data_IF_970207416237
#
_entry.id   IF_970207416237
#
_cell.length_a   1.000
_cell.length_b   1.000
_cell.length_c   1.000
_cell.angle_alpha   90.00
_cell.angle_beta   90.00
_cell.angle_gamma   90.00
#
_symmetry.space_group_name_H-M   'P 1'
#
loop_
_entity.id
_entity.type
_entity.pdbx_description
1 polymer ?
#
# COMPACT_ATOMS: atom_id res chain seq x y z
N UNK A 1 17.33 -34.45 29.30
CA UNK A 1 16.50 -34.22 27.49
C UNK A 1 15.48 -35.64 27.91
N UNK A 2 15.84 -36.61 28.13
CA UNK A 2 15.09 -38.00 27.90
C UNK A 2 14.39 -37.99 29.56
N UNK A 3 14.50 -37.90 30.57
CA UNK A 3 13.45 -37.34 31.37
C UNK A 3 12.50 -36.36 31.22
N UNK A 4 12.98 -35.00 30.12
CA UNK A 4 11.67 -33.75 30.07
C UNK A 4 11.27 -34.78 28.81
N UNK A 5 11.57 -35.51 28.02
CA UNK A 5 10.61 -35.92 26.92
C UNK A 5 9.62 -37.36 27.83
N UNK A 6 10.24 -37.81 28.35
CA UNK A 6 9.41 -39.14 29.24
C UNK A 6 8.36 -38.50 29.58
N UNK A 7 8.19 -37.23 30.96
CA UNK A 7 7.48 -37.05 31.71
C UNK A 7 6.43 -36.14 30.76
N UNK A 8 7.10 -35.54 29.81
CA UNK A 8 6.12 -34.97 28.88
C UNK A 8 5.72 -35.16 27.55
N UNK A 9 5.68 -36.24 27.32
CA UNK A 9 5.63 -37.42 26.09
C UNK A 9 4.08 -37.42 25.67
N UNK A 10 3.19 -36.86 26.53
CA UNK A 10 1.56 -37.11 26.80
C UNK A 10 1.02 -35.69 27.09
N UNK A 11 1.79 -34.64 26.45
CA UNK A 11 1.12 -32.96 26.69
C UNK A 11 0.60 -33.00 27.18
N UNK A 12 0.30 -33.70 28.55
CA UNK A 12 -0.83 -32.96 29.84
C UNK A 12 -0.56 -32.01 30.43
N UNK A 13 -1.47 -31.33 30.94
CA UNK A 13 -2.18 -30.12 31.55
C UNK A 13 -1.53 -30.94 33.08
N UNK A 14 -0.23 -30.40 33.44
CA UNK A 14 0.52 -29.96 34.82
C UNK A 14 1.54 -29.44 35.29
N UNK A 15 1.60 -28.98 36.66
CA UNK A 15 3.06 -29.01 36.83
C UNK A 15 4.14 -29.99 37.05
N UNK A 16 5.39 -30.15 36.12
CA UNK A 16 6.43 -30.88 36.00
C UNK A 16 7.74 -30.51 37.01
N UNK A 17 7.95 -31.48 37.58
CA UNK A 17 9.23 -31.36 38.54
C UNK A 17 9.79 -32.34 37.57
N UNK A 18 11.47 -31.78 37.94
CA UNK A 18 12.61 -32.94 37.52
C UNK A 18 13.63 -33.13 38.56
N UNK A 19 13.75 -34.58 38.26
CA UNK A 19 15.15 -34.78 39.50
C UNK A 19 16.40 -34.56 38.99
N UNK A 20 16.80 -34.21 37.72
CA UNK A 20 17.42 -33.77 37.11
C UNK A 20 17.63 -32.64 37.47
N UNK A 21 16.50 -31.80 37.83
CA UNK A 21 16.79 -30.43 38.08
C UNK A 21 15.84 -30.01 38.81
N UNK A 22 15.92 -29.56 39.78
CA UNK A 22 14.96 -29.76 40.79
C UNK A 22 14.63 -28.00 41.26
N UNK A 23 15.34 -27.14 40.65
CA UNK A 23 15.02 -25.75 40.43
C UNK A 23 14.05 -25.56 39.14
N UNK A 24 13.67 -26.41 38.21
CA UNK A 24 13.31 -26.53 36.89
C UNK A 24 11.89 -27.14 37.14
N UNK A 25 10.90 -25.54 37.08
CA UNK A 25 9.31 -26.08 37.50
C UNK A 25 8.87 -25.63 35.99
N UNK A 26 8.07 -26.93 35.51
CA UNK A 26 7.27 -26.85 34.17
C UNK A 26 6.10 -26.73 33.89
N UNK A 27 5.35 -25.53 34.23
CA UNK A 27 3.46 -25.14 34.48
C UNK A 27 3.30 -25.59 32.69
N UNK A 28 2.33 -26.52 32.21
CA UNK A 28 1.55 -27.05 30.97
C UNK A 28 0.15 -26.66 31.50
N UNK A 29 -0.59 -25.35 30.93
CA UNK A 29 -1.96 -25.34 30.54
C UNK A 29 -2.86 -25.93 29.28
N UNK A 30 -3.85 -26.06 29.98
CA UNK A 30 -4.97 -26.36 29.42
C UNK A 30 -4.95 -25.73 27.79
N UNK A 31 -5.12 -26.23 26.75
CA UNK A 31 -5.53 -25.24 25.55
C UNK A 31 -7.09 -25.46 24.92
N UNK A 32 -7.60 -24.22 25.13
CA UNK A 32 -9.11 -24.18 24.46
C UNK A 32 -9.17 -23.88 23.13
N UNK A 33 -9.72 -24.98 21.88
CA UNK A 33 -10.10 -24.98 20.90
C UNK A 33 -11.04 -24.12 20.32
N UNK A 34 -11.14 -23.46 19.78
CA UNK A 34 -12.58 -22.28 19.33
C UNK A 34 -13.09 -22.69 18.56
N UNK A 35 -14.27 -22.32 17.72
CA UNK A 35 -14.97 -22.30 16.60
C UNK A 35 -14.46 -20.88 15.65
N UNK A 36 -15.55 -20.95 14.78
CA UNK A 36 -15.35 -19.28 13.53
C UNK A 36 -16.09 -18.47 14.60
N UNK A 37 -17.41 -18.59 15.48
CA UNK A 37 -17.88 -18.14 16.45
C UNK A 37 -16.71 -16.94 17.62
N UNK A 38 -15.86 -17.97 18.06
CA UNK A 38 -14.96 -17.85 18.61
C UNK A 38 -15.34 -18.72 20.32
N UNK A 39 -16.19 -19.79 19.99
CA UNK A 39 -16.78 -20.44 20.85
C UNK A 39 -16.00 -21.76 21.55
N UNK A 40 -15.90 -22.09 22.17
CA UNK A 40 -14.94 -23.30 23.02
C UNK A 40 -15.62 -24.46 22.38
N UNK A 41 -14.54 -25.55 21.65
CA UNK A 41 -15.28 -26.44 21.54
C UNK A 41 -13.95 -27.65 21.60
N UNK A 42 -13.44 -27.98 21.80
CA UNK A 42 -12.43 -29.02 22.38
C UNK A 42 -11.52 -28.48 23.53
N UNK A 43 -10.97 -29.18 24.76
CA UNK A 43 -10.12 -28.85 25.66
C UNK A 43 -8.58 -29.92 25.17
N UNK A 44 -7.67 -29.51 25.03
CA UNK A 44 -6.40 -30.19 25.09
C UNK A 44 -5.35 -30.00 26.09
N UNK A 45 -4.86 -31.18 26.75
CA UNK A 45 -3.98 -31.57 27.45
C UNK A 45 -5.09 -32.06 29.15
N UNK A 46 -6.07 -32.14 28.38
CA UNK A 46 -6.99 -32.54 30.09
C UNK A 46 -7.37 -34.56 29.89
N UNK A 47 -6.97 -34.70 30.53
CA UNK A 47 -7.05 -36.42 29.93
C UNK A 47 -9.07 -36.72 30.83
N UNK A 48 -9.60 -35.94 31.39
CA UNK A 48 -10.34 -36.56 32.61
C UNK A 48 -11.59 -35.41 31.33
N UNK A 49 -12.89 -36.47 31.08
CA UNK A 49 -13.23 -35.76 30.09
C UNK A 49 -14.60 -34.86 30.55
N UNK A 50 -14.67 -35.39 31.94
CA UNK A 50 -15.77 -34.73 32.44
C UNK A 50 -15.07 -32.95 32.66
N UNK A 51 -13.61 -33.21 33.21
CA UNK A 51 -13.06 -31.63 33.67
C UNK A 51 -13.12 -31.12 32.40
N UNK A 52 -12.35 -31.67 31.36
CA UNK A 52 -12.44 -30.68 29.48
C UNK A 52 -13.81 -30.10 29.29
N UNK A 53 -14.50 -30.83 29.40
CA UNK A 53 -15.99 -30.44 29.47
C UNK A 53 -16.79 -29.38 30.08
N UNK A 54 -15.81 -29.36 31.45
CA UNK A 54 -16.63 -27.92 32.57
C UNK A 54 -15.56 -26.88 32.14
N UNK A 55 -14.39 -27.55 32.00
CA UNK A 55 -13.33 -25.70 30.92
C UNK A 55 -13.99 -25.52 29.79
N UNK A 56 -14.46 -25.96 29.15
CA UNK A 56 -15.22 -25.70 27.61
C UNK A 56 -16.59 -24.60 27.76
N UNK A 57 -17.73 -25.35 28.84
CA UNK A 57 -18.77 -25.17 29.57
C UNK A 57 -18.14 -23.39 29.98
N UNK A 58 -16.84 -23.21 31.10
CA UNK A 58 -16.58 -22.16 31.69
C UNK A 58 -16.17 -20.87 31.09
N UNK A 59 -15.67 -21.30 29.67
CA UNK A 59 -15.01 -20.51 28.51
C UNK A 59 -16.30 -19.61 27.99
N UNK A 60 -17.11 -20.23 26.95
CA UNK A 60 -18.51 -20.27 26.81
C UNK A 60 -19.36 -19.31 27.68
N UNK A 61 -19.24 -19.85 29.24
CA UNK A 61 -20.14 -19.03 30.00
C UNK A 61 -19.29 -17.46 30.12
N UNK A 62 -17.89 -17.51 29.94
CA UNK A 62 -17.22 -16.17 30.07
C UNK A 62 -17.26 -14.96 28.67
N UNK A 63 -17.42 -15.80 27.82
CA UNK A 63 -17.76 -15.39 26.30
C UNK A 63 -19.14 -14.82 26.20
N UNK A 64 -19.96 -15.42 26.63
CA UNK A 64 -21.65 -15.34 26.71
C UNK A 64 -21.67 -14.06 27.70
N UNK A 65 -21.08 -13.77 28.88
CA UNK A 65 -21.05 -12.61 29.61
C UNK A 65 -20.36 -11.32 29.42
N UNK A 66 -19.71 -11.51 28.34
CA UNK A 66 -18.60 -10.26 27.95
C UNK A 66 -19.27 -10.20 26.81
N UNK A 67 -20.29 -10.88 26.15
CA UNK A 67 -21.33 -10.49 24.79
C UNK A 67 -22.24 -9.69 25.90
N UNK A 68 -22.92 -9.95 26.86
CA UNK A 68 -23.75 -9.34 27.44
C UNK A 68 -24.05 -8.30 27.97
N UNK A 69 -22.32 -7.47 28.64
CA UNK A 69 -22.50 -6.20 29.51
C UNK A 69 -22.42 -5.08 28.05
N UNK A 70 -22.33 -5.40 27.11
CA UNK A 70 -21.95 -4.26 25.63
C UNK A 70 -23.57 -3.31 25.58
N UNK A 71 -24.76 -3.75 25.96
CA UNK A 71 -26.11 -3.36 25.06
C UNK A 71 -26.59 -2.54 26.33
N UNK A 72 -26.20 -2.64 27.49
CA UNK A 72 -27.20 -1.56 28.39
C UNK A 72 -26.64 -0.29 28.89
N UNK A 73 -25.79 0.37 27.84
CA UNK A 73 -25.58 1.74 28.28
C UNK A 73 -26.91 2.57 27.46
N UNK A 74 -28.08 2.44 28.37
CA UNK A 74 -28.93 3.22 27.94
C UNK A 74 -28.16 4.88 28.29
N UNK A 75 -27.63 5.37 26.79
CA UNK A 75 -27.60 6.83 26.05
C UNK A 75 -28.69 7.69 26.86
N UNK A 76 -29.01 7.72 28.45
CA UNK A 76 -29.98 9.30 28.59
C UNK A 76 -29.64 10.23 27.74
N UNK A 77 -30.67 10.27 26.60
CA UNK A 77 -30.82 11.51 26.02
C UNK A 77 -31.20 12.87 27.12
N UNK A 78 -30.21 12.78 27.56
CA UNK A 78 -30.02 14.23 28.58
C UNK A 78 -30.49 15.51 27.50
N UNK A 79 -31.69 16.01 27.01
CA UNK A 79 -32.00 17.01 26.82
C UNK A 79 -30.77 17.73 26.91
N UNK A 80 -30.12 18.56 26.18
CA UNK A 80 -29.12 19.86 26.73
C UNK A 80 -29.53 20.95 25.73
N UNK A 81 -30.69 21.56 26.55
CA UNK A 81 -31.15 23.00 26.53
C UNK A 81 -29.82 23.67 26.50
N UNK A 82 -29.30 23.88 25.00
CA UNK A 82 -28.44 25.53 24.65
C UNK A 82 -28.98 25.94 24.43
N UNK A 83 -30.25 26.87 24.75
CA UNK A 83 -30.49 28.51 24.82
C UNK A 83 -29.72 29.27 25.59
N UNK A 84 -29.64 30.19 24.33
CA UNK A 84 -28.96 31.12 25.06
C UNK A 84 -27.47 32.02 24.94
N UNK A 85 -26.37 32.32 24.21
CA UNK A 85 -26.05 33.59 24.81
C UNK A 85 -25.29 34.42 23.25
N UNK A 86 -26.82 35.60 22.92
CA UNK A 86 -26.50 36.56 21.94
C UNK A 86 -25.14 37.42 23.35
N UNK A 87 -24.38 37.90 21.89
CA UNK A 87 -23.76 39.05 22.68
C UNK A 87 -23.07 39.50 21.42
N UNK A 88 -24.01 40.64 21.40
CA UNK A 88 -23.00 42.29 20.63
C UNK A 88 -22.15 42.35 20.48
N UNK A 89 -21.74 42.54 19.25
CA UNK A 89 -20.66 43.92 18.75
C UNK A 89 -21.39 44.19 17.77
N UNK A 90 -21.82 45.82 17.98
CA UNK A 90 -21.84 47.10 17.52
C UNK A 90 -20.84 47.24 15.74
N UNK A 91 -21.73 47.46 15.19
CA UNK A 91 -21.57 48.79 14.29
C UNK A 91 -20.31 49.47 13.80
N UNK A 92 -19.87 49.42 12.59
CA UNK A 92 -19.54 50.86 12.00
C UNK A 92 -20.00 51.08 10.52
N UNK A 93 -20.50 52.08 10.42
CA UNK A 93 -20.93 52.94 9.24
C UNK A 93 -20.76 53.19 8.12
N UNK A 94 -22.37 53.50 7.75
CA UNK A 94 -22.56 53.88 6.23
C UNK A 94 -21.63 54.86 5.88
N UNK A 95 -21.82 54.97 4.21
CA UNK A 95 -21.78 56.57 3.84
C UNK A 95 -22.08 56.35 2.54
N UNK A 96 -23.04 57.35 1.99
CA UNK A 96 -23.81 57.59 0.48
C UNK A 96 -22.97 57.50 -0.47
N UNK A 97 -23.46 57.14 -1.74
CA UNK A 97 -23.33 57.46 -3.44
C UNK A 97 -23.60 57.54 -3.80
N UNK A 98 -24.92 57.51 -4.27
CA UNK A 98 -25.69 57.69 -4.74
C UNK A 98 -24.97 58.90 -6.14
N UNK A 99 -24.10 58.57 -7.46
CA UNK A 99 -24.60 59.84 -8.32
C UNK A 99 -25.07 59.14 -9.43
N UNK A 100 -26.29 59.98 -10.16
CA UNK A 100 -26.62 59.91 -11.37
C UNK A 100 -26.02 60.31 -12.91
N UNK A 101 -26.31 60.41 -14.23
CA UNK A 101 -26.25 61.04 -14.95
C UNK A 101 -25.29 61.41 -15.95
N UNK A 102 -24.83 61.10 -17.00
CA UNK A 102 -25.48 61.85 -18.31
C UNK A 102 -23.97 62.13 -19.10
N UNK A 103 -24.13 62.01 -19.88
CA UNK A 103 -23.66 62.39 -21.63
C UNK A 103 -22.37 62.77 -21.85
N UNK A 104 -22.49 63.21 -23.25
CA UNK A 104 -21.03 63.48 -24.25
C UNK A 104 -19.90 63.01 -24.49
N UNK A 105 -19.25 61.81 -25.07
CA UNK A 105 -19.45 62.94 -26.97
C UNK A 105 -18.82 62.33 -27.68
N UNK A 106 -18.60 62.53 -28.98
CA UNK A 106 -18.04 62.25 -29.96
C UNK A 106 -16.95 63.38 -29.91
N UNK A 107 -15.58 62.78 -30.56
CA UNK A 107 -14.13 63.27 -31.22
C UNK A 107 -13.39 62.33 -32.39
N UNK A 108 -13.79 62.39 -33.50
CA UNK A 108 -12.85 62.41 -34.94
C UNK A 108 -11.84 62.80 -34.41
N UNK A 109 -10.02 62.62 -34.58
CA UNK A 109 -9.35 63.31 -35.40
C UNK A 109 -7.78 62.32 -35.65
N UNK A 110 -8.16 61.90 -36.51
CA UNK A 110 -7.06 62.12 -37.67
C UNK A 110 -5.70 63.15 -37.61
N UNK A 111 -4.50 62.68 -38.18
CA UNK A 111 -3.95 63.59 -38.68
C UNK A 111 -2.24 63.95 -37.94
N UNK A 112 -1.16 63.69 -37.95
CA UNK A 112 -0.81 63.39 -39.30
C UNK A 112 1.19 63.50 -38.79
N UNK A 113 1.89 62.96 -39.40
CA UNK A 113 3.22 62.82 -40.00
C UNK A 113 4.33 62.98 -38.89
N UNK A 114 5.54 62.70 -39.54
CA UNK A 114 7.08 62.71 -39.35
C UNK A 114 7.95 62.50 -38.43
N UNK A 115 8.79 61.44 -38.46
CA UNK A 115 10.30 61.90 -38.99
C UNK A 115 11.01 62.49 -37.93
N UNK A 116 12.49 61.71 -38.55
CA UNK A 116 13.64 62.07 -38.26
C UNK A 116 14.67 61.24 -36.80
N UNK A 117 14.93 60.21 -37.03
CA UNK A 117 16.75 60.57 -36.88
C UNK A 117 17.06 60.91 -35.74
N UNK A 118 17.67 59.73 -34.50
CA UNK A 118 19.35 59.63 -34.44
C UNK A 118 19.63 58.86 -33.60
N UNK A 119 20.69 57.94 -33.86
CA UNK A 119 21.92 57.37 -32.84
C UNK A 119 21.59 57.82 -31.25
N UNK A 120 21.53 56.85 -30.49
CA UNK A 120 22.51 57.13 -29.59
C UNK A 120 22.68 55.39 -28.72
N UNK A 121 23.73 55.34 -28.72
CA UNK A 121 23.99 53.96 -28.03
C UNK A 121 24.27 54.08 -26.66
N UNK A 122 23.85 53.16 -25.70
CA UNK A 122 23.03 53.57 -24.45
C UNK A 122 23.05 51.95 -23.19
N UNK A 123 23.67 51.51 -23.08
CA UNK A 123 23.39 50.25 -22.33
C UNK A 123 22.80 50.69 -21.19
N UNK A 124 22.15 49.51 -20.65
CA UNK A 124 21.11 49.56 -19.06
C UNK A 124 19.57 49.49 -19.27
N UNK A 125 19.21 48.31 -19.79
CA UNK A 125 17.65 47.77 -19.05
C UNK A 125 17.98 46.81 -18.55
N UNK A 126 17.81 46.36 -17.52
CA UNK A 126 16.38 46.30 -16.65
C UNK A 126 15.28 46.23 -17.34
N UNK A 127 15.16 44.71 -17.35
CA UNK A 127 13.82 44.08 -17.29
C UNK A 127 13.70 43.14 -16.74
N UNK A 128 13.10 42.98 -15.28
CA UNK A 128 11.64 43.07 -15.02
C UNK A 128 11.01 42.08 -15.93
N UNK A 129 11.18 41.09 -15.91
CA UNK A 129 10.20 40.13 -16.78
C UNK A 129 9.64 39.18 -15.66
N UNK A 130 8.32 39.24 -15.52
CA UNK A 130 7.27 38.42 -14.71
C UNK A 130 7.76 37.73 -14.27
N UNK A 131 7.03 37.68 -12.90
CA UNK A 131 6.06 36.76 -11.83
C UNK A 131 5.84 35.64 -12.87
N UNK A 132 6.38 34.36 -12.98
CA UNK A 132 5.78 32.83 -12.93
C UNK A 132 5.60 32.47 -11.19
N UNK A 133 5.06 33.14 -10.64
CA UNK A 133 3.88 32.32 -9.75
C UNK A 133 3.78 30.79 -9.78
N UNK A 134 4.86 29.85 -10.08
CA UNK A 134 4.59 28.70 -9.86
C UNK A 134 3.25 28.46 -8.51
N UNK A 135 1.86 28.31 -9.11
CA UNK A 135 0.72 27.95 -8.83
C UNK A 135 1.58 26.18 -8.40
N UNK A 136 1.46 26.32 -7.26
CA UNK A 136 1.66 25.31 -6.56
C UNK A 136 0.48 24.87 -6.35
N UNK A 137 -0.48 24.64 -7.24
CA UNK A 137 -1.75 23.71 -6.97
C UNK A 137 -1.72 22.76 -6.01
N UNK A 138 -2.04 22.81 -4.58
CA UNK A 138 -1.95 22.15 -3.49
C UNK A 138 -3.31 21.04 -4.48
N UNK A 139 -2.74 19.75 -4.14
CA UNK A 139 -3.69 19.04 -4.28
C UNK A 139 -4.29 18.48 -3.25
N UNK A 140 -5.46 19.57 -3.37
CA UNK A 140 -6.36 19.19 -1.99
C UNK A 140 -7.41 18.30 -2.84
N UNK A 141 -7.38 16.74 -2.61
CA UNK A 141 -8.41 15.76 -2.79
C UNK A 141 -7.83 14.55 -2.99
N UNK A 142 -7.52 14.06 -1.71
CA UNK A 142 -7.99 11.99 -0.78
C UNK A 142 -6.84 12.19 0.39
N UNK A 143 -7.37 13.32 1.40
CA UNK A 143 -7.53 13.12 2.76
C UNK A 143 -8.13 11.94 3.03
N UNK A 144 -8.48 10.74 2.56
CA UNK A 144 -8.61 9.44 3.76
C UNK A 144 -8.30 9.90 5.02
N UNK A 145 -9.18 10.31 5.55
CA UNK A 145 -9.07 10.41 7.85
C UNK A 145 -8.72 9.07 8.02
N UNK A 146 -7.66 8.42 7.74
CA UNK A 146 -6.89 7.71 8.59
C UNK A 146 -6.96 8.26 10.10
N UNK A 147 -8.06 8.64 11.01
CA UNK A 147 -8.04 8.62 12.19
C UNK A 147 -7.02 7.73 12.49
N UNK A 148 -5.86 7.70 12.85
CA UNK A 148 -5.06 7.38 13.50
C UNK A 148 -5.03 7.92 14.84
N UNK A 149 -6.11 6.18 15.41
CA UNK A 149 -6.18 6.46 16.62
C UNK A 149 -4.21 6.13 17.18
N UNK A 150 -3.71 7.15 17.58
CA UNK A 150 -2.33 7.45 17.99
C UNK A 150 -2.10 7.26 19.68
N UNK A 151 -2.98 5.93 19.51
CA UNK A 151 -2.46 4.85 20.97
C UNK A 151 -1.33 4.43 20.77
N UNK A 152 -0.10 5.24 20.08
CA UNK A 152 1.16 5.01 20.02
C UNK A 152 1.97 4.58 21.73
N UNK A 153 1.00 3.39 22.30
CA UNK A 153 1.67 2.86 22.87
C UNK A 153 2.93 2.27 22.97
N UNK A 154 4.26 3.20 23.27
CA UNK A 154 5.93 3.47 22.71
C UNK A 154 5.99 2.15 23.53
N UNK A 155 6.24 0.93 22.41
CA UNK A 155 6.88 -0.31 22.83
C UNK A 155 7.88 -0.17 23.03
N UNK A 156 8.77 -0.03 24.56
CA UNK A 156 10.00 0.58 24.56
C UNK A 156 10.75 -0.70 24.23
N UNK A 157 12.21 -0.21 23.63
CA UNK A 157 13.81 -1.11 23.57
C UNK A 157 13.47 -1.74 22.17
N UNK A 158 14.03 -0.56 21.15
CA UNK A 158 14.52 -0.50 19.84
C UNK A 158 16.18 0.11 20.63
N UNK A 159 16.63 -0.36 21.79
CA UNK A 159 17.75 -0.26 22.15
C UNK A 159 18.45 -1.82 21.91
N UNK A 160 19.67 -1.84 21.27
CA UNK A 160 19.92 -2.84 20.96
C UNK A 160 20.70 -4.12 21.86
N UNK A 161 20.43 -5.48 22.08
CA UNK A 161 19.74 -6.20 22.67
C UNK A 161 21.74 -6.41 23.41
N UNK A 162 21.78 -6.34 25.01
CA UNK A 162 23.32 -6.89 25.74
C UNK A 162 23.95 -8.15 24.31
N UNK A 163 24.95 -8.10 23.90
CA UNK A 163 26.08 -8.15 23.79
C UNK A 163 26.01 -9.84 23.83
N UNK A 164 26.23 -10.00 25.37
CA UNK A 164 26.46 -11.29 26.20
C UNK A 164 24.60 -12.04 25.96
N UNK A 165 23.90 -11.25 25.95
CA UNK A 165 22.39 -11.93 25.84
C UNK A 165 21.86 -12.42 24.26
N UNK A 166 23.12 -11.81 23.04
CA UNK A 166 22.87 -11.92 21.93
C UNK A 166 23.92 -13.36 21.81
N UNK A 167 25.10 -13.34 22.45
CA UNK A 167 25.64 -14.80 22.40
C UNK A 167 25.15 -15.55 23.23
N UNK A 168 24.78 -16.13 24.26
CA UNK A 168 23.40 -16.93 24.79
C UNK A 168 22.85 -17.56 24.06
N UNK A 169 21.26 -16.35 23.57
CA UNK A 169 20.89 -17.23 22.48
C UNK A 169 21.11 -17.52 21.26
N UNK A 170 22.61 -17.29 20.67
CA UNK A 170 23.09 -17.86 19.33
C UNK A 170 23.48 -19.39 19.60
N UNK A 171 24.25 -19.44 20.78
CA UNK A 171 24.53 -21.08 21.09
C UNK A 171 23.55 -22.22 21.64
N UNK A 172 21.85 -21.13 21.86
CA UNK A 172 21.34 -21.96 22.15
C UNK A 172 20.15 -22.42 20.59
N UNK A 173 20.43 -21.54 19.72
CA UNK A 173 19.71 -21.68 18.43
C UNK A 173 20.93 -22.45 17.60
N UNK A 174 22.23 -22.68 17.98
CA UNK A 174 23.27 -23.15 17.15
C UNK A 174 22.98 -24.48 17.38
N UNK A 175 22.54 -25.08 18.65
CA UNK A 175 22.35 -26.17 19.31
C UNK A 175 21.37 -26.78 18.53
N UNK A 176 19.67 -25.68 18.46
CA UNK A 176 18.64 -26.65 17.80
C UNK A 176 19.17 -26.63 16.62
N UNK A 177 19.41 -25.50 15.47
CA UNK A 177 19.76 -26.27 14.28
C UNK A 177 20.95 -27.42 14.11
N UNK A 178 22.13 -27.99 15.24
CA UNK A 178 22.01 -28.96 15.52
C UNK A 178 21.82 -30.48 15.24
N UNK A 179 20.64 -29.94 15.91
CA UNK A 179 19.25 -31.14 15.87
C UNK A 179 18.59 -31.43 14.63
N UNK A 180 17.96 -29.82 14.60
CA UNK A 180 16.43 -29.91 13.46
C UNK A 180 17.05 -29.02 12.59
N UNK A 181 18.23 -29.21 11.79
CA UNK A 181 18.62 -28.16 10.70
C UNK A 181 17.40 -27.64 9.32
N UNK A 182 16.21 -28.67 9.52
CA UNK A 182 15.76 -28.33 8.58
C UNK A 182 14.28 -27.42 9.31
N UNK A 183 14.17 -27.50 10.65
CA UNK A 183 13.15 -26.42 11.31
C UNK A 183 13.10 -24.94 10.99
N UNK A 184 12.22 -24.76 10.21
CA UNK A 184 12.07 -23.11 9.78
C UNK A 184 11.91 -22.37 10.54
N UNK A 185 11.43 -22.48 11.85
CA UNK A 185 11.36 -21.61 12.95
C UNK A 185 12.90 -21.31 13.24
N UNK A 186 13.19 -22.53 13.81
CA UNK A 186 14.39 -22.19 13.98
C UNK A 186 15.96 -21.78 13.21
N UNK A 187 15.76 -22.10 12.07
CA UNK A 187 16.47 -21.28 11.08
C UNK A 187 16.15 -19.99 10.98
N UNK A 188 15.21 -19.25 10.87
CA UNK A 188 14.56 -17.79 11.23
C UNK A 188 15.03 -17.50 12.51
N UNK A 189 14.83 -17.65 13.33
CA UNK A 189 15.09 -17.37 14.67
C UNK A 189 16.82 -17.07 14.73
N UNK A 190 17.43 -18.09 14.37
CA UNK A 190 19.01 -18.41 14.49
C UNK A 190 19.59 -16.99 13.09
N UNK A 191 18.92 -17.06 12.10
CA UNK A 191 19.66 -15.74 11.34
C UNK A 191 19.02 -14.63 11.98
N UNK A 192 17.83 -13.85 12.52
CA UNK A 192 17.66 -12.89 13.21
C UNK A 192 18.37 -12.74 14.43
N UNK A 193 18.78 -13.76 15.23
CA UNK A 193 20.05 -13.24 16.37
C UNK A 193 21.50 -12.72 15.93
N UNK A 194 21.69 -13.40 14.28
CA UNK A 194 22.80 -13.43 13.93
C UNK A 194 23.16 -11.64 12.64
N UNK A 195 21.75 -11.18 12.98
CA UNK A 195 22.30 -10.36 12.26
C UNK A 195 21.90 -8.78 13.28
N UNK A 196 21.07 -9.34 14.46
CA UNK A 196 21.55 -8.46 15.53
C UNK A 196 22.87 -8.74 16.23
N UNK A 197 23.38 -9.88 16.31
CA UNK A 197 24.97 -10.03 16.45
C UNK A 197 25.93 -9.09 15.60
N UNK A 198 25.20 -8.84 14.41
CA UNK A 198 26.49 -8.07 13.32
C UNK A 198 26.56 -6.35 14.10
N UNK A 199 24.71 -6.23 14.40
CA UNK A 199 24.49 -4.85 15.28
C UNK A 199 25.43 -4.44 16.40
N UNK A 200 25.21 -5.30 16.80
CA UNK A 200 26.53 -5.38 18.07
C UNK A 200 27.87 -5.41 18.04
N UNK A 201 28.55 -6.12 16.91
CA UNK A 201 29.70 -6.28 16.55
C UNK A 201 30.23 -7.23 17.23
N UNK A 202 29.62 -8.54 17.04
CA UNK A 202 29.89 -9.59 17.08
C UNK A 202 30.71 -10.17 15.56
N UNK A 203 31.32 -10.35 15.45
CA UNK A 203 32.40 -10.46 14.29
C UNK A 203 32.47 -12.14 13.75
N UNK A 204 32.16 -12.42 12.50
CA UNK A 204 32.16 -13.34 11.96
C UNK A 204 30.80 -14.21 11.78
N UNK A 205 30.14 -13.92 12.63
CA UNK A 205 28.73 -14.42 12.36
C UNK A 205 27.67 -14.35 10.87
N UNK A 206 27.85 -13.22 10.93
CA UNK A 206 27.47 -12.80 9.11
C UNK A 206 27.88 -13.51 8.27
N UNK A 207 29.00 -14.18 8.46
CA UNK A 207 30.40 -14.80 7.15
C UNK A 207 29.52 -16.18 7.09
N UNK A 208 29.29 -16.63 8.34
CA UNK A 208 28.71 -17.77 8.88
C UNK A 208 27.06 -18.12 8.18
N UNK A 209 27.08 -16.84 8.87
CA UNK A 209 25.02 -16.77 8.05
C UNK A 209 25.04 -17.14 6.23
N UNK A 210 25.51 -16.35 5.69
CA UNK A 210 25.63 -16.29 4.22
C UNK A 210 26.19 -17.76 3.83
N UNK A 211 26.79 -18.11 4.37
CA UNK A 211 27.28 -19.97 4.30
C UNK A 211 26.55 -20.91 4.40
N UNK A 212 25.92 -20.75 5.30
CA UNK A 212 24.67 -21.95 5.43
C UNK A 212 22.90 -21.17 5.00
N UNK A 213 23.38 -20.06 4.39
CA UNK A 213 21.91 -19.69 3.79
C UNK A 213 21.47 -20.35 2.79
N UNK A 214 22.36 -20.54 1.60
CA UNK A 214 22.30 -22.01 0.57
C UNK A 214 21.19 -23.01 0.88
N UNK A 215 21.74 -23.45 2.08
CA UNK A 215 20.85 -24.50 2.18
C UNK A 215 19.50 -24.03 3.34
N UNK A 216 19.29 -23.14 3.71
CA UNK A 216 17.79 -22.99 4.34
C UNK A 216 16.87 -23.04 3.46
N UNK A 217 15.32 -23.16 4.19
CA UNK A 217 14.07 -23.30 3.52
C UNK A 217 14.15 -22.06 2.41
N UNK A 218 13.26 -22.09 1.39
CA UNK A 218 13.38 -20.88 0.47
C UNK A 218 12.23 -19.79 1.26
N UNK A 219 11.48 -19.66 1.54
CA UNK A 219 10.60 -18.88 2.83
C UNK A 219 11.73 -18.75 3.47
N UNK A 220 12.54 -19.06 4.14
CA UNK A 220 13.58 -18.29 5.85
C UNK A 220 14.56 -17.56 4.57
N UNK A 221 15.19 -18.13 3.25
CA UNK A 221 15.88 -16.95 2.44
C UNK A 221 15.21 -15.49 2.37
N UNK A 222 13.93 -16.28 1.80
CA UNK A 222 13.56 -14.83 1.52
C UNK A 222 13.16 -13.92 2.56
N UNK A 223 12.66 -14.31 3.87
CA UNK A 223 12.36 -13.22 5.17
C UNK A 223 13.83 -13.07 5.50
N UNK A 224 14.87 -13.24 5.77
CA UNK A 224 15.73 -12.79 5.91
C UNK A 224 16.00 -11.79 5.39
N UNK A 225 16.24 -12.53 3.83
CA UNK A 225 16.29 -11.31 2.55
C UNK A 225 15.10 -9.88 2.92
N UNK A 226 14.47 -9.76 3.08
CA UNK A 226 13.56 -8.47 3.46
C UNK A 226 13.87 -8.07 4.76
N UNK A 227 14.38 -8.94 5.91
CA UNK A 227 14.54 -8.17 7.39
C UNK A 227 15.52 -7.27 6.79
N UNK A 228 16.72 -8.15 6.21
CA UNK A 228 18.17 -7.31 5.77
C UNK A 228 18.05 -6.05 4.94
N UNK A 229 16.81 -5.97 3.89
CA UNK A 229 16.05 -4.89 3.55
C UNK A 229 15.55 -4.14 4.18
N UNK A 230 14.38 -4.18 5.06
CA UNK A 230 14.08 -3.17 6.00
C UNK A 230 14.88 -2.56 6.94
N UNK A 231 15.93 -2.83 7.39
CA UNK A 231 17.60 -2.54 7.96
C UNK A 231 18.20 -1.86 7.38
N UNK A 232 17.97 -1.80 5.68
CA UNK A 232 19.07 -0.94 5.04
C UNK A 232 20.71 -1.60 4.50
N UNK A 233 20.28 -3.07 5.27
CA UNK A 233 21.96 -3.80 5.94
C UNK A 233 22.75 -3.75 3.97
N UNK A 234 23.76 -3.53 4.69
CA UNK A 234 25.02 -3.16 3.26
C UNK A 234 25.04 -4.40 2.63
N UNK A 235 24.45 -5.71 3.03
CA UNK A 235 24.79 -6.95 2.52
C UNK A 235 23.63 -7.30 2.06
N UNK A 236 22.36 -6.62 2.01
CA UNK A 236 20.98 -6.69 1.57
C UNK A 236 21.20 -7.41 -0.04
N UNK A 237 22.10 -7.06 -1.02
CA UNK A 237 21.79 -7.74 -2.32
C UNK A 237 22.75 -9.10 -2.69
N UNK A 238 23.89 -9.29 -1.60
CA UNK A 238 23.95 -10.60 -1.57
C UNK A 238 23.12 -11.82 -1.07
N UNK A 239 22.56 -11.16 0.35
CA UNK A 239 21.52 -12.00 0.57
C UNK A 239 19.97 -12.34 -0.52
N UNK A 240 19.71 -10.99 -1.27
CA UNK A 240 18.68 -11.16 -2.11
C UNK A 240 19.30 -12.15 -3.03
N UNK A 241 20.61 -12.11 -3.43
CA UNK A 241 20.84 -13.07 -4.54
C UNK A 241 21.23 -14.15 -4.08
N UNK A 242 21.18 -15.11 -3.02
CA UNK A 242 21.17 -15.96 -2.30
C UNK A 242 19.55 -16.39 -2.34
N UNK A 243 18.68 -15.94 -1.77
CA UNK A 243 17.58 -15.71 -1.77
C UNK A 243 16.68 -16.33 -3.36
N UNK A 244 17.21 -15.49 -4.19
CA UNK A 244 16.84 -15.61 -5.49
C UNK A 244 17.24 -16.85 -6.77
N UNK A 245 18.64 -17.73 -5.86
CA UNK A 245 19.50 -18.62 -6.97
C UNK A 245 18.55 -19.70 -6.98
N UNK A 246 17.43 -20.44 -5.96
CA UNK A 246 16.97 -21.37 -5.88
C UNK A 246 15.74 -21.53 -6.74
N UNK A 247 15.19 -22.69 -6.82
CA UNK A 247 13.59 -22.82 -7.44
C UNK A 247 12.77 -21.87 -5.76
N UNK A 248 11.59 -20.92 -6.56
CA UNK A 248 10.99 -20.49 -5.79
C UNK A 248 9.94 -21.36 -5.43
N UNK A 249 9.27 -21.65 -3.94
CA UNK A 249 8.27 -22.84 -3.75
C UNK A 249 6.93 -22.37 -4.62
N UNK A 250 6.00 -22.93 -4.65
CA UNK A 250 4.87 -22.96 -5.05
C UNK A 250 3.97 -21.44 -4.11
N UNK A 251 4.75 -21.57 -2.82
CA UNK A 251 4.34 -21.26 -1.71
C UNK A 251 4.98 -20.62 -0.75
N UNK A 252 4.86 -19.47 -0.42
CA UNK A 252 5.72 -18.76 0.95
C UNK A 252 5.17 -19.03 1.79
N UNK A 253 5.45 -19.38 3.06
CA UNK A 253 4.94 -18.93 4.61
C UNK A 253 5.46 -18.46 5.54
N UNK A 254 4.87 -17.23 5.58
CA UNK A 254 5.64 -16.25 6.65
C UNK A 254 4.96 -16.16 7.74
N UNK A 255 5.47 -15.84 8.51
CA UNK A 255 5.48 -15.19 10.17
C UNK A 255 4.35 -14.47 10.28
N UNK A 256 3.20 -15.09 10.14
CA UNK A 256 1.99 -13.96 11.17
C UNK A 256 1.65 -15.24 12.07
N UNK A 257 1.98 -15.40 13.24
CA UNK A 257 1.07 -16.16 14.28
C UNK A 257 -0.02 -17.24 14.06
N UNK A 258 0.32 -18.13 14.67
CA UNK A 258 -0.61 -19.45 15.27
C UNK A 258 -1.94 -18.35 15.48
N UNK A 259 -3.03 -18.77 14.89
CA UNK A 259 -4.53 -18.61 14.89
C UNK A 259 -5.09 -17.79 13.78
N UNK A 260 -5.20 -18.21 12.62
CA UNK A 260 -6.36 -17.53 11.60
C UNK A 260 -6.35 -18.41 10.23
N UNK A 261 -6.87 -19.26 9.74
CA UNK A 261 -7.43 -19.65 8.50
C UNK A 261 -8.07 -18.77 7.98
N UNK A 262 -7.22 -17.47 7.57
CA UNK A 262 -7.95 -17.04 6.21
C UNK A 262 -7.10 -16.69 5.33
N UNK A 263 -7.19 -17.22 4.02
CA UNK A 263 -6.33 -16.51 2.41
C UNK A 263 -5.20 -16.66 2.98
N UNK A 264 -4.49 -18.21 2.98
CA UNK A 264 -2.36 -18.32 2.61
C UNK A 264 -2.26 -17.66 1.26
N UNK A 265 -2.72 -17.19 0.72
CA UNK A 265 -2.26 -16.12 -0.32
C UNK A 265 -1.67 -14.92 -0.27
N UNK A 266 -2.16 -14.76 0.48
CA UNK A 266 -2.50 -12.85 1.06
C UNK A 266 -0.37 -12.56 1.59
N UNK A 267 -0.53 -13.38 2.43
CA UNK A 267 1.46 -13.59 3.63
C UNK A 267 2.22 -12.90 2.09
N UNK A 268 2.06 -14.17 1.04
CA UNK A 268 2.79 -14.61 0.12
C UNK A 268 3.11 -12.82 -0.84
N UNK A 269 2.17 -12.34 -0.96
CA UNK A 269 1.64 -10.68 -1.58
C UNK A 269 2.28 -9.91 -1.26
N UNK A 270 1.92 -9.95 0.26
CA UNK A 270 3.13 -8.40 1.45
C UNK A 270 4.40 -8.77 1.29
N UNK A 271 5.19 -10.03 1.62
CA UNK A 271 6.05 -10.72 1.53
C UNK A 271 6.92 -10.05 0.32
N UNK A 272 6.22 -10.25 -0.91
CA UNK A 272 7.08 -10.35 -1.98
C UNK A 272 6.64 -8.23 -2.75
N UNK A 273 5.71 -7.76 -1.88
CA UNK A 273 6.12 -6.30 -2.00
C UNK A 273 7.08 -5.53 -0.65
N UNK A 274 6.98 -6.01 0.18
CA UNK A 274 8.17 -5.97 1.01
C UNK A 274 9.37 -6.13 0.42
N UNK A 275 9.42 -7.27 -0.36
CA UNK A 275 10.86 -7.58 -0.56
C UNK A 275 11.11 -6.52 -2.36
N UNK A 276 10.13 -6.32 -2.67
CA UNK A 276 10.13 -5.62 -3.92
C UNK A 276 10.34 -3.66 -3.52
N UNK A 277 9.83 -3.43 -2.33
CA UNK A 277 10.49 -2.45 -1.86
C UNK A 277 11.84 -2.03 -1.65
N UNK A 278 12.49 -3.23 -1.00
CA UNK A 278 13.50 -3.43 -0.26
C UNK A 278 14.40 -2.83 -1.68
N UNK A 279 14.05 -3.84 -2.61
CA UNK A 279 14.61 -3.93 -3.67
C UNK A 279 15.18 -2.79 -4.28
N UNK A 280 13.79 -2.40 -4.46
CA UNK A 280 13.87 -0.84 -5.35
C UNK A 280 14.75 0.13 -4.51
N UNK A 281 14.34 0.42 -3.62
CA UNK A 281 15.04 1.06 -2.21
C UNK A 281 16.87 1.15 -2.48
N UNK A 282 17.30 -0.41 -2.47
CA UNK A 282 18.89 -1.07 -2.07
C UNK A 282 19.23 -1.66 -2.61
N UNK A 283 18.72 -2.08 -3.77
CA UNK A 283 19.27 -3.00 -5.00
C UNK A 283 18.57 -2.80 -6.02
N UNK A 284 18.26 -1.58 -6.60
CA UNK A 284 17.09 -1.62 -7.84
C UNK A 284 17.84 -2.48 -9.36
N UNK A 285 18.69 -2.70 -9.60
CA UNK A 285 19.28 -2.92 -10.48
C UNK A 285 19.10 -4.89 -10.11
N UNK A 286 18.59 -5.19 -9.14
CA UNK A 286 18.14 -6.53 -8.98
C UNK A 286 16.64 -6.97 -9.48
N UNK A 287 15.43 -5.67 -9.44
CA UNK A 287 14.02 -6.16 -9.55
C UNK A 287 14.09 -6.77 -10.97
N UNK A 288 14.77 -7.14 -11.65
CA UNK A 288 14.96 -7.96 -12.78
C UNK A 288 14.99 -9.38 -12.56
N UNK A 289 15.54 -10.17 -11.40
CA UNK A 289 15.45 -11.50 -10.92
C UNK A 289 14.10 -11.73 -10.16
N UNK A 290 13.34 -10.45 -9.00
CA UNK A 290 12.21 -10.86 -8.87
C UNK A 290 10.94 -10.96 -9.44
N UNK A 291 10.98 -10.06 -10.82
CA UNK A 291 9.59 -9.54 -11.71
C UNK A 291 9.81 -11.16 -12.53
N UNK A 292 10.60 -12.72 -12.52
CA UNK A 292 9.57 -13.40 -13.09
C UNK A 292 9.33 -14.65 -12.03
N UNK A 293 9.35 -14.36 -10.79
CA UNK A 293 8.98 -15.35 -9.49
C UNK A 293 8.05 -14.07 -8.75
N UNK A 294 7.62 -13.28 -9.42
CA UNK A 294 6.16 -12.52 -8.61
C UNK A 294 4.64 -13.65 -8.88
N UNK A 295 4.22 -13.40 -7.97
CA UNK A 295 2.65 -14.27 -8.52
C UNK A 295 1.91 -13.41 -9.14
N UNK A 296 1.43 -14.09 -9.69
CA UNK A 296 0.28 -13.65 -10.64
C UNK A 296 -1.19 -12.85 -10.31
N UNK A 297 -0.64 -11.56 -9.29
CA UNK A 297 -1.24 -11.33 -8.54
C UNK A 297 -1.16 -9.68 -9.48
N UNK A 298 -2.69 -8.64 -9.80
CA UNK A 298 -2.90 -7.65 -10.31
C UNK A 298 -2.47 -6.53 -9.57
N UNK A 299 -3.01 -6.18 -8.52
CA UNK A 299 -2.41 -5.34 -7.30
C UNK A 299 -0.79 -5.16 -7.07
N UNK A 300 -0.23 -6.62 -7.28
CA UNK A 300 0.88 -6.46 -6.75
C UNK A 300 2.30 -6.21 -7.64
N UNK A 301 1.65 -6.90 -8.90
CA UNK A 301 2.56 -6.39 -10.82
C UNK A 301 2.41 -5.00 -10.33
N UNK A 302 1.22 -4.29 -10.48
CA UNK A 302 0.54 -2.87 -11.07
C UNK A 302 1.99 -1.83 -9.93
N UNK A 303 1.56 -2.13 -8.71
CA UNK A 303 2.22 -1.67 -7.69
C UNK A 303 3.10 -1.28 -7.55
N UNK A 304 4.24 -2.55 -8.16
CA UNK A 304 5.44 -2.45 -7.98
C UNK A 304 6.13 -2.04 -9.29
N UNK A 305 5.50 -1.90 -10.39
CA UNK A 305 5.63 -1.51 -11.70
C UNK A 305 5.56 -0.27 -11.56
N UNK A 306 4.83 0.62 -11.07
CA UNK A 306 4.99 2.27 -10.89
C UNK A 306 5.34 2.32 -9.64
N UNK A 307 5.96 1.51 -8.57
CA UNK A 307 7.12 2.22 -7.97
C UNK A 307 8.38 2.24 -8.32
N UNK A 308 8.46 1.11 -9.62
CA UNK A 308 9.70 0.81 -9.91
C UNK A 308 9.91 1.89 -11.56
N UNK A 309 9.01 2.71 -11.63
CA UNK A 309 9.07 3.68 -12.72
C UNK A 309 9.58 4.53 -11.46
N UNK A 310 9.05 4.96 -10.61
CA UNK A 310 9.54 6.20 -9.85
C UNK A 310 11.01 5.95 -9.11
N UNK A 311 11.33 4.41 -9.29
CA UNK A 311 12.88 4.73 -9.00
C UNK A 311 13.63 4.52 -10.44
N UNK A 312 13.65 4.84 -11.28
CA UNK A 312 13.29 5.09 -12.78
C UNK A 312 14.14 3.13 -13.77
N UNK A 313 13.52 2.63 -13.09
CA UNK A 313 14.22 1.35 -13.56
C UNK A 313 12.90 1.04 -14.70
N UNK A 314 12.70 1.77 -15.75
CA UNK A 314 11.42 1.38 -16.57
C UNK A 314 11.62 0.18 -17.28
N UNK A 315 12.74 -0.62 -17.98
CA UNK A 315 12.91 -2.07 -18.55
C UNK A 315 11.82 -2.66 -17.39
N UNK A 316 12.23 -2.58 -15.67
CA UNK A 316 11.58 -4.03 -14.95
C UNK A 316 10.41 -3.34 -14.85
N UNK A 317 9.88 -1.61 -15.01
CA UNK A 317 8.60 -1.73 -14.90
C UNK A 317 7.67 -1.40 -15.33
N UNK A 318 7.95 -1.56 -17.46
CA UNK A 318 7.65 -2.05 -18.19
C UNK A 318 7.53 -4.34 -18.67
N UNK A 319 8.38 -4.76 -17.71
CA UNK A 319 8.22 -6.37 -17.91
C UNK A 319 7.11 -6.68 -16.61
N UNK A 320 7.30 -5.54 -15.83
CA UNK A 320 6.08 -6.03 -14.97
C UNK A 320 4.84 -5.44 -15.35
N UNK A 321 4.17 -4.64 -15.94
CA UNK A 321 3.29 -4.67 -16.81
C UNK A 321 2.94 -5.47 -18.11
N UNK A 322 3.94 -6.46 -18.54
CA UNK A 322 3.81 -7.33 -19.17
C UNK A 322 2.67 -8.31 -18.79
N UNK A 323 3.71 -8.76 -17.45
CA UNK A 323 3.37 -9.73 -16.57
C UNK A 323 1.96 -9.82 -16.58
N UNK A 324 1.66 -8.06 -16.25
CA UNK A 324 0.13 -7.85 -15.60
C UNK A 324 -0.93 -8.02 -16.87
N UNK A 325 -0.62 -7.86 -18.45
CA UNK A 325 -1.48 -7.66 -19.25
C UNK A 325 -1.38 -9.41 -19.32
N UNK A 326 -0.55 -10.25 -19.20
CA UNK A 326 -0.64 -11.60 -19.46
C UNK A 326 -1.64 -12.55 -18.66
N UNK A 327 -1.70 -11.58 -17.53
CA UNK A 327 -3.01 -12.19 -16.52
C UNK A 327 -4.46 -12.26 -17.25
N UNK A 328 -4.62 -13.50 -17.40
CA UNK A 328 -6.72 -13.83 -17.75
C UNK A 328 -7.27 -12.95 -17.33
N UNK A 329 -8.34 -11.84 -17.91
CA UNK A 329 -9.49 -11.45 -17.24
C UNK A 329 -10.01 -12.23 -16.80
N UNK A 330 -10.98 -11.81 -15.02
CA UNK A 330 -11.41 -13.07 -14.42
C UNK A 330 -12.71 -12.86 -14.55
N UNK A 331 -13.45 -13.76 -14.83
CA UNK A 331 -14.96 -13.64 -15.34
C UNK A 331 -16.06 -13.08 -14.68
N UNK A 332 -16.03 -13.23 -13.31
CA UNK A 332 -17.42 -12.12 -12.56
C UNK A 332 -16.39 -11.72 -11.06
N UNK A 333 -17.65 -11.38 -10.11
CA UNK A 333 -16.80 -11.47 -8.68
C UNK A 333 -15.79 -10.40 -8.00
N UNK A 334 -15.43 -10.21 -7.02
CA UNK A 334 -14.26 -9.46 -6.55
C UNK A 334 -13.20 -9.28 -7.32
N UNK A 335 -12.86 -10.54 -7.59
CA UNK A 335 -11.72 -10.63 -8.64
C UNK A 335 -11.84 -9.96 -9.83
N UNK A 336 -12.62 -9.60 -10.71
CA UNK A 336 -12.89 -8.91 -12.19
C UNK A 336 -12.88 -7.63 -11.12
N UNK A 337 -13.42 -7.33 -10.17
CA UNK A 337 -13.82 -5.53 -9.77
C UNK A 337 -11.93 -5.19 -9.77
N UNK A 338 -11.45 -5.75 -8.89
CA UNK A 338 -9.76 -5.66 -8.63
C UNK A 338 -9.25 -5.29 -9.97
N UNK A 339 -9.28 -6.57 -10.58
CA UNK A 339 -8.69 -6.61 -11.92
C UNK A 339 -9.31 -5.27 -12.43
N UNK A 340 -10.06 -4.79 -12.84
CA UNK A 340 -10.64 -3.88 -13.79
C UNK A 340 -10.17 -2.35 -13.16
N UNK A 341 -10.13 -1.70 -11.19
CA UNK A 341 -9.79 -1.45 -10.71
C UNK A 341 -8.13 -0.59 -10.77
N UNK A 342 -7.26 -1.98 -11.16
CA UNK A 342 -5.80 -2.23 -11.08
C UNK A 342 -5.38 -1.83 -12.25
N UNK A 343 -6.06 -2.12 -13.62
CA UNK A 343 -5.77 -1.75 -15.11
C UNK A 343 -5.71 -0.51 -14.98
N UNK A 344 -7.04 0.03 -14.45
CA UNK A 344 -7.18 1.73 -14.31
C UNK A 344 -5.92 2.13 -13.93
N UNK A 345 -5.65 1.94 -12.91
CA UNK A 345 -4.39 2.26 -12.22
C UNK A 345 -3.37 2.33 -12.45
N UNK A 346 -2.93 1.45 -13.34
CA UNK A 346 -2.00 0.75 -14.48
C UNK A 346 -1.82 2.00 -15.47
N UNK A 347 -2.85 2.31 -16.11
CA UNK A 347 -3.03 3.09 -17.47
C UNK A 347 -2.61 4.78 -16.39
N UNK A 348 -3.51 5.19 -15.68
CA UNK A 348 -2.98 6.36 -15.40
C UNK A 348 -1.90 6.65 -14.50
N UNK A 349 -1.08 5.29 -13.85
CA UNK A 349 0.30 5.50 -13.34
C UNK A 349 1.49 5.61 -15.02
N UNK A 350 1.24 4.54 -15.49
CA UNK A 350 1.88 4.85 -17.05
C UNK A 350 1.76 6.48 -17.25
N UNK A 351 0.57 6.77 -17.69
CA UNK A 351 0.66 7.92 -17.86
C UNK A 351 1.10 8.94 -17.35
N UNK A 352 1.15 9.10 -16.14
CA UNK A 352 1.58 9.87 -14.99
C UNK A 352 3.14 9.83 -15.18
N UNK A 353 3.66 8.75 -15.47
CA UNK A 353 5.06 8.45 -15.92
C UNK A 353 5.77 9.20 -17.11
N UNK A 354 5.03 9.19 -17.76
CA UNK A 354 5.57 9.50 -19.31
C UNK A 354 5.37 8.28 -20.03
N UNK A 355 5.54 7.07 -19.75
CA UNK A 355 5.30 5.98 -20.20
C UNK A 355 4.31 5.59 -21.34
N UNK A 356 3.88 6.49 -22.14
CA UNK A 356 2.83 6.69 -23.29
C UNK A 356 2.43 5.57 -23.88
N UNK A 357 3.56 4.78 -24.34
CA UNK A 357 3.28 3.99 -25.34
C UNK A 357 2.99 2.94 -24.11
N UNK A 358 3.49 2.42 -23.15
CA UNK A 358 2.68 1.54 -21.78
C UNK A 358 0.96 1.71 -21.77
N UNK A 359 0.95 2.88 -21.27
CA UNK A 359 -0.56 3.41 -21.02
C UNK A 359 -1.12 3.07 -22.17
N UNK A 360 -0.98 3.26 -23.36
CA UNK A 360 -1.76 3.00 -24.79
C UNK A 360 -2.03 1.34 -24.90
N UNK A 361 -0.82 0.59 -24.04
CA UNK A 361 -0.95 -0.92 -24.23
C UNK A 361 -1.99 -1.53 -23.33
N UNK A 362 -2.05 -0.73 -22.19
CA UNK A 362 -2.94 -1.15 -21.38
C UNK A 362 -4.16 -0.48 -21.56
N UNK A 363 -4.58 0.48 -21.52
CA UNK A 363 -5.98 0.80 -22.87
C UNK A 363 -6.19 0.02 -23.84
N UNK A 364 -5.99 -0.22 -24.58
CA UNK A 364 -5.56 -1.03 -25.28
C UNK A 364 -6.51 -2.53 -24.50
N UNK A 365 -5.40 -3.51 -24.12
CA UNK A 365 -6.40 -4.09 -22.77
C UNK A 365 -7.17 -4.16 -22.29
N UNK A 366 -7.80 -2.95 -21.76
CA UNK A 366 -8.67 -2.63 -21.30
C UNK A 366 -10.21 -2.71 -22.21
N UNK A 367 -10.20 -2.34 -23.27
CA UNK A 367 -11.01 -1.94 -23.91
C UNK A 367 -12.54 -3.11 -24.27
N UNK A 368 -11.98 -4.23 -24.05
CA UNK A 368 -13.40 -5.48 -24.08
C UNK A 368 -14.19 -5.22 -22.84
N UNK A 369 -13.43 -4.51 -21.76
CA UNK A 369 -14.33 -4.87 -20.52
C UNK A 369 -14.57 -3.45 -20.00
N UNK A 370 -14.10 -2.30 -20.50
CA UNK A 370 -14.12 -0.74 -19.98
C UNK A 370 -15.60 -0.26 -19.69
N UNK A 371 -16.28 -0.69 -20.12
CA UNK A 371 -17.59 -0.74 -19.86
C UNK A 371 -18.32 -1.12 -18.39
N UNK A 372 -17.59 -1.66 -17.82
CA UNK A 372 -17.76 -2.10 -16.54
C UNK A 372 -17.11 -0.77 -15.52
N UNK A 373 -15.82 -0.60 -15.84
CA UNK A 373 -15.26 0.37 -15.22
C UNK A 373 -15.32 1.91 -15.96
N UNK A 374 -16.45 2.37 -16.26
CA UNK A 374 -16.30 3.92 -17.22
C UNK A 374 -14.72 4.88 -16.58
N UNK A 375 -14.05 4.41 -15.65
CA UNK A 375 -12.75 5.41 -15.37
C UNK A 375 -11.74 5.12 -16.49
N UNK A 376 -12.23 3.98 -16.63
CA UNK A 376 -11.16 3.22 -18.00
C UNK A 376 -11.01 4.35 -19.18
N UNK A 377 -12.24 4.45 -19.32
CA UNK A 377 -12.52 5.44 -20.88
C UNK A 377 -11.68 6.48 -20.40
N UNK A 378 -11.84 7.40 -19.22
CA UNK A 378 -11.29 8.67 -19.12
C UNK A 378 -9.46 8.14 -19.78
N UNK A 379 -8.82 7.46 -18.56
CA UNK A 379 -7.32 7.25 -18.69
C UNK A 379 -6.83 6.78 -20.28
N UNK A 380 -7.82 5.97 -21.39
CA UNK A 380 -7.58 5.70 -21.89
C UNK A 380 -7.38 6.78 -22.85
N UNK A 381 -8.46 7.48 -22.42
CA UNK A 381 -8.39 9.05 -23.61
C UNK A 381 -7.00 9.56 -23.39
N UNK A 382 -6.70 10.18 -22.34
CA UNK A 382 -5.40 10.82 -21.97
C UNK A 382 -4.31 9.79 -22.65
N UNK A 383 -3.82 8.88 -22.26
CA UNK A 383 -3.26 7.88 -23.00
C UNK A 383 -2.89 7.74 -24.45
N UNK A 384 -4.01 8.01 -25.24
CA UNK A 384 -4.40 7.93 -26.42
C UNK A 384 -4.17 9.65 -27.14
N UNK A 385 -4.42 10.49 -26.26
CA UNK A 385 -4.05 11.33 -26.55
C UNK A 385 -2.68 12.17 -26.40
N UNK A 386 -2.22 11.63 -25.54
CA UNK A 386 -0.36 11.62 -25.71
C UNK A 386 0.26 11.05 -26.74
N UNK A 387 -0.26 10.36 -27.30
CA UNK A 387 0.56 9.54 -28.43
C UNK A 387 0.33 10.38 -30.05
N UNK A 388 -0.94 11.45 -29.56
CA UNK A 388 -0.91 12.55 -30.50
C UNK A 388 -2.46 11.34 -31.46
N UNK A 389 -3.32 10.59 -30.87
CA UNK A 389 -4.04 9.30 -31.21
C UNK A 389 -5.25 9.96 -30.90
N UNK A 390 -5.44 11.29 -31.48
CA UNK A 390 -6.70 12.21 -31.37
C UNK A 390 -8.12 12.12 -31.44
N UNK A 391 -8.05 11.25 -32.67
CA UNK A 391 -9.76 10.63 -32.78
C UNK A 391 -9.38 9.20 -31.87
N UNK A 392 -8.62 8.44 -31.24
CA UNK A 392 -9.26 7.34 -30.65
C UNK A 392 -9.75 7.87 -29.06
N UNK A 393 -8.77 8.79 -28.63
CA UNK A 393 -9.08 9.69 -27.99
C UNK A 393 -9.79 10.45 -27.69
N UNK A 394 -10.83 11.10 -28.95
CA UNK A 394 -12.15 11.76 -28.71
C UNK A 394 -13.32 10.16 -28.35
N UNK A 395 -13.12 8.69 -29.46
CA UNK A 395 -13.66 7.76 -29.32
C UNK A 395 -14.29 7.38 -27.86
N UNK A 396 -13.30 7.44 -26.72
CA UNK A 396 -13.07 7.10 -25.63
C UNK A 396 -13.63 8.22 -24.66
N UNK A 397 -13.79 9.85 -24.96
CA UNK A 397 -14.19 10.31 -24.08
C UNK A 397 -16.02 10.47 -24.16
N UNK A 398 -16.27 10.27 -25.55
CA UNK A 398 -17.80 9.79 -26.08
C UNK A 398 -18.06 8.36 -25.31
N UNK A 399 -17.60 7.48 -25.28
CA UNK A 399 -17.73 6.56 -24.33
C UNK A 399 -18.26 6.47 -22.76
N UNK A 400 -17.02 7.61 -22.27
CA UNK A 400 -17.19 7.84 -20.88
C UNK A 400 -18.29 8.64 -20.25
N UNK A 401 -19.01 9.32 -21.43
CA UNK A 401 -20.49 9.92 -21.27
C UNK A 401 -21.31 8.90 -21.72
N UNK A 402 -21.26 8.13 -22.41
CA UNK A 402 -22.16 7.46 -22.88
C UNK A 402 -22.32 6.11 -21.55
N UNK A 403 -21.47 6.06 -21.15
CA UNK A 403 -21.35 5.11 -19.70
C UNK A 403 -21.28 5.99 -18.50
N UNK A 404 -22.34 7.34 -18.28
CA UNK A 404 -22.05 8.08 -17.13
C UNK A 404 -20.96 7.97 -16.27
N UNK A 405 -19.65 8.06 -16.93
CA UNK A 405 -18.64 8.30 -16.23
C UNK A 405 -19.04 9.44 -15.12
N UNK A 406 -18.75 9.25 -13.50
CA UNK A 406 -19.29 10.37 -12.31
C UNK A 406 -18.18 11.82 -12.07
N UNK A 407 -17.19 11.37 -13.15
CA UNK A 407 -16.00 12.57 -13.36
C UNK A 407 -16.01 13.30 -14.66
N UNK A 408 -17.20 13.41 -15.57
CA UNK A 408 -17.28 13.82 -16.69
C UNK A 408 -16.83 16.01 -16.59
N UNK A 409 -16.94 16.52 -15.39
CA UNK A 409 -16.94 17.62 -15.58
C UNK A 409 -15.29 17.99 -15.66
N UNK A 410 -14.49 16.86 -14.95
CA UNK A 410 -12.65 16.95 -15.00
C UNK A 410 -12.44 16.59 -16.44
N UNK A 411 -13.26 15.42 -17.34
CA UNK A 411 -13.12 15.28 -18.43
C UNK A 411 -13.06 16.60 -18.98
N UNK A 412 -13.74 17.62 -19.23
CA UNK A 412 -14.51 18.66 -19.62
C UNK A 412 -12.85 19.52 -20.10
N UNK A 413 -12.32 19.35 -19.00
CA UNK A 413 -11.44 20.73 -18.59
C UNK A 413 -9.62 19.67 -18.68
N UNK A 414 -9.79 18.50 -19.06
CA UNK A 414 -8.34 17.53 -18.57
C UNK A 414 -7.47 18.09 -19.68
N UNK A 415 -6.57 18.94 -19.43
CA UNK A 415 -5.38 19.11 -20.72
C UNK A 415 -4.55 18.31 -21.19
N UNK A 416 -4.59 16.90 -20.38
CA UNK A 416 -3.87 15.86 -21.24
C UNK A 416 -4.99 15.60 -22.33
N UNK A 417 -6.02 15.96 -22.81
CA UNK A 417 -6.53 15.54 -24.03
C UNK A 417 -5.69 17.07 -24.71
N UNK A 418 -5.45 17.20 -24.50
CA UNK A 418 -4.75 18.22 -25.72
C UNK A 418 -5.80 18.88 -26.92
N UNK A 419 -4.89 19.31 -28.13
CA UNK A 419 -6.07 20.17 -29.33
C UNK A 419 -7.49 19.99 -29.35
N UNK A 420 -7.71 18.52 -28.58
CA UNK A 420 -9.63 17.76 -28.61
C UNK A 420 -10.43 18.74 -27.93
N UNK A 421 -9.97 19.57 -27.08
CA UNK A 421 -10.76 20.27 -26.18
C UNK A 421 -11.30 21.46 -27.16
N UNK A 422 -10.20 21.89 -28.05
CA UNK A 422 -11.03 22.58 -28.97
C UNK A 422 -12.26 22.52 -30.13
N UNK A 423 -12.00 20.74 -30.46
CA UNK A 423 -13.04 20.51 -31.47
C UNK A 423 -14.36 20.78 -31.30
N UNK A 424 -15.09 21.62 -32.19
CA UNK A 424 -16.47 21.41 -32.15
C UNK A 424 -17.58 20.34 -31.86
N UNK A 425 -17.18 19.13 -32.33
CA UNK A 425 -17.65 18.03 -32.05
C UNK A 425 -17.72 18.03 -30.15
N UNK A 426 -16.53 18.01 -29.70
CA UNK A 426 -16.08 17.98 -28.02
C UNK A 426 -16.92 18.81 -27.21
N UNK A 427 -17.27 19.99 -27.95
CA UNK A 427 -17.86 21.06 -27.17
C UNK A 427 -19.40 21.25 -27.52
N UNK A 428 -19.48 20.22 -28.70
CA UNK A 428 -21.14 20.28 -27.95
C UNK A 428 -21.45 18.95 -27.83
N UNK A 429 -20.56 17.68 -27.74
CA UNK A 429 -20.97 16.56 -26.38
C UNK A 429 -20.90 17.23 -24.93
N UNK A 430 -20.11 17.76 -24.63
CA UNK A 430 -20.38 18.08 -23.73
C UNK A 430 -21.80 19.13 -23.34
N UNK A 431 -22.48 20.16 -24.00
CA UNK A 431 -23.27 21.25 -24.27
C UNK A 431 -24.52 20.09 -24.27
N UNK A 432 -24.39 18.95 -24.76
CA UNK A 432 -25.79 18.09 -25.03
C UNK A 432 -25.71 17.23 -23.63
N UNK A 433 -24.66 16.63 -23.03
CA UNK A 433 -24.45 16.15 -21.89
C UNK A 433 -24.87 16.76 -20.82
N UNK A 434 -24.70 18.35 -20.23
CA UNK A 434 -25.04 19.85 -19.65
C UNK A 434 -26.78 19.31 -19.50
N UNK A 435 -27.43 19.80 -20.96
CA UNK A 435 -28.78 20.04 -20.95
C UNK A 435 -29.15 18.39 -20.68
N UNK A 436 -29.13 17.08 -20.61
CA UNK A 436 -29.64 16.37 -20.17
C UNK A 436 -29.74 16.50 -18.80
N UNK A 437 -28.72 16.74 -17.96
CA UNK A 437 -28.43 16.91 -16.58
C UNK A 437 -29.52 17.96 -15.79
N UNK A 438 -29.39 19.10 -16.71
CA UNK A 438 -30.14 20.13 -16.15
C UNK A 438 -32.33 20.20 -16.39
N UNK A 439 -32.11 18.91 -17.52
CA UNK A 439 -33.28 18.36 -17.64
C UNK A 439 -33.95 17.00 -16.66
N UNK A 440 -33.11 16.88 -15.92
CA UNK A 440 -33.63 15.59 -14.81
C UNK A 440 -33.76 16.16 -13.39
#
# INVERSE_FOLDING_TARGET
>A
VAELEARMRDGRAATYWFESWPALEIVVTPSVIRDQAGRAIDVRGVEDRDEAQRLIDEENARLDAEAGDGDDEDVDDDDVDDDDDDLDDDERDADDGDRDADDMVDAESDDDDEDEDDDEDGDADDADDDDEEEDEEEDEDDAFSAAADDDDEGDDDDRPPEPAQVRAALAMTERALSIAPDDDDTQFTHAMLVLDADRVGIAGKLDELFADLPRYTTSNRVNIAVRMGRAGHRRFAEALDIALAGAMPERIIGETSSEFVAAYGDVGEELFGELGDAILEHAPDRLGKLVPLLPPNVNLLSTLAFKAIKAKQGEQALALYERLLDLPIPDDGDERTNYLRALNNACVQAHAAKEYDVAVRIADRAQPVAHENPYIYHSAACAYAAVGNYNRAFEQVKLAVAHDYDHLGKVEVDTDLGPILEWPEFKALFRDWHTRQEGN
#
